data_IF_768121626461
#
_entry.id   IF_768121626461
#
_cell.length_a   1.000
_cell.length_b   1.000
_cell.length_c   1.000
_cell.angle_alpha   90.00
_cell.angle_beta   90.00
_cell.angle_gamma   90.00
#
_symmetry.space_group_name_H-M   'P 1'
#
loop_
_entity.id
_entity.type
_entity.pdbx_description
1 polymer ?
#
# COMPACT_ATOMS: atom_id res chain seq x y z
N UNK A 1 -41.39 -29.74 42.73
CA UNK A 1 -41.19 -29.21 44.51
C UNK A 1 -40.02 -28.83 44.35
N UNK A 2 -39.69 -27.72 43.95
CA UNK A 2 -39.48 -26.42 44.56
C UNK A 2 -38.95 -25.22 43.45
N UNK A 3 -39.91 -24.33 43.29
CA UNK A 3 -39.52 -23.00 42.96
C UNK A 3 -38.70 -22.05 44.44
N UNK A 4 -37.55 -21.51 43.42
CA UNK A 4 -37.09 -19.92 44.26
C UNK A 4 -36.64 -19.00 42.72
N UNK A 5 -37.61 -17.89 42.82
CA UNK A 5 -36.85 -16.76 41.59
C UNK A 5 -36.30 -15.84 42.49
N UNK A 6 -35.32 -15.39 41.58
CA UNK A 6 -34.50 -14.41 42.15
C UNK A 6 -34.38 -13.22 40.93
N UNK A 7 -35.45 -11.96 41.14
CA UNK A 7 -35.26 -11.05 40.82
C UNK A 7 -34.53 -9.80 40.94
N UNK A 8 -33.61 -9.43 40.73
CA UNK A 8 -32.57 -8.70 41.09
C UNK A 8 -32.64 -7.10 40.52
N UNK A 9 -33.23 -6.33 41.30
CA UNK A 9 -33.78 -4.80 40.93
C UNK A 9 -32.54 -4.07 40.11
N UNK A 10 -33.96 -3.17 39.13
CA UNK A 10 -33.50 -2.28 38.08
C UNK A 10 -33.20 -0.99 39.19
N UNK A 11 -32.11 -0.26 38.95
CA UNK A 11 -31.72 0.81 39.57
C UNK A 11 -32.55 1.76 38.81
N UNK A 12 -33.02 3.03 39.52
CA UNK A 12 -33.90 4.05 38.89
C UNK A 12 -32.55 4.81 38.18
N UNK A 13 -33.68 6.09 37.47
CA UNK A 13 -32.69 7.00 36.58
C UNK A 13 -32.27 7.99 37.61
N UNK A 14 -31.56 8.17 37.52
CA UNK A 14 -30.26 9.86 37.41
C UNK A 14 -30.94 10.56 36.42
N UNK A 15 -32.03 11.71 37.06
CA UNK A 15 -32.30 12.70 36.33
C UNK A 15 -31.43 13.61 37.36
N UNK A 16 -30.05 14.34 36.70
CA UNK A 16 -30.26 15.64 37.03
C UNK A 16 -29.64 16.42 36.28
N UNK A 17 -30.69 17.46 35.03
CA UNK A 17 -30.20 18.67 34.52
C UNK A 17 -29.63 19.68 36.09
N UNK A 18 -28.64 20.18 35.37
CA UNK A 18 -27.76 21.75 36.11
C UNK A 18 -26.08 21.20 36.10
N UNK A 19 -26.12 21.85 34.92
CA UNK A 19 -23.96 21.69 34.90
C UNK A 19 -23.76 22.33 33.70
N UNK A 20 -24.54 23.32 33.14
CA UNK A 20 -23.57 24.13 32.00
C UNK A 20 -24.16 25.25 31.84
N UNK A 21 -24.15 26.34 32.96
CA UNK A 21 -23.97 27.61 32.83
C UNK A 21 -22.41 28.19 33.79
N UNK A 22 -21.08 28.33 32.96
CA UNK A 22 -20.16 28.74 33.70
C UNK A 22 -19.40 29.56 31.89
N UNK A 23 -19.57 31.25 31.79
CA UNK A 23 -19.05 31.42 30.68
C UNK A 23 -17.24 31.16 30.43
N UNK A 24 -16.82 31.13 29.24
CA UNK A 24 -15.19 30.92 28.96
C UNK A 24 -14.46 31.90 29.70
N UNK A 25 -13.90 31.55 30.70
CA UNK A 25 -12.46 31.92 31.12
C UNK A 25 -11.68 32.58 29.93
N UNK A 26 -11.94 34.25 29.49
CA UNK A 26 -11.03 34.96 29.09
C UNK A 26 -9.36 34.44 29.48
N UNK A 27 -8.84 33.68 28.41
CA UNK A 27 -7.18 33.60 28.44
C UNK A 27 -6.79 35.34 28.37
N UNK A 28 -4.84 35.17 29.44
CA UNK A 28 -4.64 36.84 28.92
C UNK A 28 -3.90 37.08 27.98
N UNK A 29 -4.26 37.49 27.35
CA UNK A 29 -3.06 38.12 26.69
C UNK A 29 -1.61 38.48 26.55
N UNK A 30 -1.25 37.64 26.96
CA UNK A 30 0.65 37.68 27.63
C UNK A 30 1.04 36.42 26.74
N UNK A 31 0.71 36.01 25.72
CA UNK A 31 1.28 34.83 24.69
C UNK A 31 1.51 35.51 23.53
N UNK A 32 1.20 36.61 23.20
CA UNK A 32 1.37 37.64 21.33
C UNK A 32 2.50 38.44 21.22
N UNK A 33 3.89 38.44 22.35
CA UNK A 33 4.88 39.50 22.35
C UNK A 33 6.22 38.67 22.16
N UNK A 34 6.36 37.68 21.80
CA UNK A 34 7.40 36.99 21.27
C UNK A 34 7.59 36.90 19.96
N UNK A 35 7.66 37.28 18.61
CA UNK A 35 7.39 37.18 17.44
C UNK A 35 7.78 38.63 17.00
N UNK A 36 9.25 39.27 17.09
CA UNK A 36 9.74 39.99 16.60
C UNK A 36 11.13 40.43 16.97
N UNK A 37 11.99 39.83 16.38
CA UNK A 37 13.03 39.86 16.08
C UNK A 37 13.66 39.81 14.82
N UNK A 38 13.68 40.27 13.69
CA UNK A 38 14.01 40.00 12.53
C UNK A 38 14.86 40.83 12.10
N UNK A 39 16.22 40.70 12.14
CA UNK A 39 17.40 42.01 12.04
C UNK A 39 17.24 41.81 10.57
N UNK A 40 17.52 43.28 10.32
CA UNK A 40 17.34 43.19 8.31
C UNK A 40 18.80 42.81 8.04
N UNK A 41 19.81 43.34 8.94
CA UNK A 41 20.90 43.18 8.22
C UNK A 41 21.77 41.76 7.68
N UNK A 42 21.37 40.42 7.07
CA UNK A 42 21.43 39.75 6.34
C UNK A 42 20.80 38.97 5.39
N UNK A 43 20.26 40.11 4.91
CA UNK A 43 20.12 40.02 3.00
C UNK A 43 20.35 40.97 2.55
N UNK A 44 22.05 40.17 1.89
CA UNK A 44 22.74 40.76 0.87
C UNK A 44 23.72 39.53 0.39
N UNK A 45 23.67 38.19 0.22
CA UNK A 45 24.25 37.63 -0.55
C UNK A 45 24.07 35.95 -1.10
N UNK A 46 22.37 35.80 -0.46
CA UNK A 46 22.25 34.30 -0.39
C UNK A 46 21.88 34.06 -1.63
N UNK A 47 21.15 35.51 -2.79
CA UNK A 47 19.89 35.22 -3.34
C UNK A 47 20.38 34.72 -4.89
N UNK A 48 21.51 34.21 -5.05
CA UNK A 48 21.96 33.85 -6.03
C UNK A 48 22.60 31.88 -6.32
N UNK A 49 22.52 31.48 -4.80
CA UNK A 49 23.07 30.15 -4.55
C UNK A 49 21.38 29.55 -4.43
N UNK A 50 20.13 29.99 -3.80
CA UNK A 50 19.12 29.38 -3.68
C UNK A 50 18.02 29.42 -4.79
N UNK A 51 18.53 29.95 -6.14
CA UNK A 51 17.90 29.98 -7.58
C UNK A 51 18.26 28.82 -8.14
N UNK A 52 19.59 28.58 -7.73
CA UNK A 52 20.44 27.59 -8.83
C UNK A 52 19.88 26.28 -7.94
N UNK A 53 19.72 25.99 -6.77
CA UNK A 53 19.27 25.26 -5.88
C UNK A 53 17.85 24.74 -6.32
N UNK A 54 16.82 25.37 -6.24
CA UNK A 54 16.03 25.39 -6.54
C UNK A 54 15.64 25.27 -7.64
N UNK A 55 16.41 25.62 -8.44
CA UNK A 55 16.06 25.52 -10.15
C UNK A 55 16.48 23.65 -10.55
N UNK A 56 17.66 23.33 -9.72
CA UNK A 56 18.34 22.15 -10.01
C UNK A 56 17.16 20.93 -9.51
N UNK A 57 16.25 21.47 -7.87
CA UNK A 57 15.24 20.88 -7.38
C UNK A 57 14.16 20.41 -8.66
N UNK A 58 13.65 21.44 -9.47
CA UNK A 58 12.73 21.29 -10.17
C UNK A 58 13.13 20.44 -11.71
N UNK A 59 14.11 20.21 -11.43
CA UNK A 59 14.74 19.54 -12.80
C UNK A 59 14.23 17.87 -12.50
N UNK A 60 13.98 17.53 -11.54
CA UNK A 60 13.31 15.99 -10.90
C UNK A 60 11.86 15.76 -11.31
N UNK A 61 11.09 16.97 -10.84
CA UNK A 61 9.73 17.28 -10.59
C UNK A 61 8.91 17.58 -12.53
N UNK A 62 8.26 16.05 -12.36
CA UNK A 62 7.55 16.27 -13.80
C UNK A 62 6.02 16.69 -13.63
N UNK A 63 5.68 17.96 -14.49
CA UNK A 63 4.49 17.91 -14.00
C UNK A 63 3.55 18.58 -12.62
N UNK A 64 2.53 17.98 -12.15
CA UNK A 64 2.03 17.94 -11.37
C UNK A 64 2.09 16.77 -9.95
N UNK A 65 2.44 15.52 -10.86
CA UNK A 65 2.38 14.29 -9.74
C UNK A 65 3.39 13.65 -9.58
N UNK A 66 4.37 13.80 -10.67
CA UNK A 66 4.99 12.71 -10.81
C UNK A 66 6.88 13.61 -10.85
N UNK A 67 7.51 12.36 -10.55
CA UNK A 67 8.88 12.61 -10.70
C UNK A 67 10.08 11.83 -11.32
N UNK A 68 11.16 12.04 -11.79
CA UNK A 68 12.11 11.12 -11.43
C UNK A 68 12.73 11.14 -10.80
N UNK A 69 13.99 10.00 -10.68
CA UNK A 69 14.69 9.76 -9.71
C UNK A 69 16.11 10.15 -10.39
N UNK A 70 16.56 11.13 -9.25
CA UNK A 70 18.15 11.60 -10.48
C UNK A 70 19.33 10.45 -10.03
N UNK A 71 18.72 9.57 -8.94
CA UNK A 71 20.07 8.51 -9.07
C UNK A 71 18.75 7.36 -8.17
N UNK A 72 18.19 6.80 -9.31
CA UNK A 72 17.58 5.43 -9.60
C UNK A 72 18.24 4.43 -8.45
N UNK A 73 17.19 4.13 -7.61
CA UNK A 73 17.90 2.70 -6.89
C UNK A 73 17.55 2.02 -7.47
N UNK A 74 18.45 0.66 -6.71
CA UNK A 74 18.26 -1.03 -7.58
C UNK A 74 17.94 -1.79 -6.59
N UNK A 75 16.43 -2.44 -7.15
CA UNK A 75 16.02 -3.44 -5.97
C UNK A 75 16.72 -4.51 -6.39
N UNK A 76 17.80 -4.93 -5.41
CA UNK A 76 18.95 -5.88 -5.41
C UNK A 76 18.27 -7.49 -4.95
N UNK A 77 17.72 -7.40 -4.17
CA UNK A 77 16.69 -8.18 -4.01
C UNK A 77 15.35 -8.49 -3.13
N UNK A 78 14.46 -9.11 -3.09
CA UNK A 78 13.31 -9.57 -2.96
C UNK A 78 12.80 -10.51 -2.10
N UNK A 79 11.92 -10.65 -1.40
CA UNK A 79 11.11 -12.22 -0.95
C UNK A 79 9.83 -12.24 -1.48
N UNK A 80 9.06 -13.07 -1.47
CA UNK A 80 7.80 -13.66 -1.39
C UNK A 80 7.07 -14.69 -0.25
N UNK A 81 6.17 -14.02 0.47
CA UNK A 81 5.63 -15.44 1.27
C UNK A 81 4.23 -15.65 0.79
N UNK A 82 3.67 -16.97 1.05
CA UNK A 82 2.00 -17.12 0.20
C UNK A 82 1.50 -18.40 1.07
N UNK A 83 -0.16 -17.91 1.42
CA UNK A 83 -0.41 -18.69 2.31
C UNK A 83 -1.13 -19.57 1.19
N UNK A 84 -1.93 -20.78 2.02
CA UNK A 84 -2.34 -21.92 1.15
C UNK A 84 -3.25 -21.74 0.09
N UNK A 85 -4.02 -20.68 0.08
CA UNK A 85 -4.96 -20.84 -1.14
C UNK A 85 -4.26 -19.55 -2.58
N UNK A 86 -3.05 -19.06 -1.91
CA UNK A 86 -2.38 -18.42 -3.45
C UNK A 86 -1.39 -19.46 -3.77
N UNK A 87 -0.96 -20.68 -2.83
CA UNK A 87 -0.30 -21.88 -3.33
C UNK A 87 -0.39 -22.83 -3.96
N UNK A 88 -2.18 -23.10 -4.27
CA UNK A 88 -2.59 -23.49 -5.63
C UNK A 88 -3.13 -22.56 -6.74
N UNK A 89 -2.60 -21.21 -6.93
CA UNK A 89 -2.95 -20.35 -7.65
C UNK A 89 -2.14 -20.66 -8.71
N UNK A 90 -1.61 -19.64 -10.13
CA UNK A 90 -1.19 -19.49 -10.96
C UNK A 90 0.06 -19.26 -10.46
N UNK A 91 0.59 -18.29 -10.11
CA UNK A 91 1.86 -17.95 -9.09
C UNK A 91 2.35 -18.88 -8.34
N UNK A 92 1.75 -20.09 -7.63
CA UNK A 92 2.25 -20.93 -6.70
C UNK A 92 3.50 -21.15 -6.98
N UNK A 93 4.90 -21.38 -7.96
CA UNK A 93 5.90 -21.50 -8.48
C UNK A 93 7.20 -20.79 -8.34
N UNK A 94 6.25 -19.37 -8.09
CA UNK A 94 7.16 -18.32 -7.64
C UNK A 94 7.51 -17.61 -6.10
N UNK A 95 6.81 -18.17 -5.69
CA UNK A 95 6.62 -17.52 -4.23
C UNK A 95 7.92 -18.39 -3.62
N UNK A 96 8.87 -17.52 -3.02
CA UNK A 96 9.91 -18.23 -1.86
C UNK A 96 9.45 -19.51 -0.89
N UNK A 97 8.62 -18.73 -0.04
CA UNK A 97 8.08 -19.61 0.51
C UNK A 97 6.32 -19.75 0.52
N UNK A 98 5.85 -20.93 0.99
CA UNK A 98 3.87 -20.99 0.72
C UNK A 98 4.07 -21.87 2.19
N UNK A 99 2.86 -21.27 3.13
CA UNK A 99 2.68 -22.39 4.33
C UNK A 99 1.23 -22.97 3.99
N UNK A 100 0.90 -24.10 4.13
CA UNK A 100 -0.36 -25.23 3.92
C UNK A 100 -1.01 -24.77 5.15
N UNK A 101 -0.26 -24.22 6.34
CA UNK A 101 -1.15 -23.71 7.62
C UNK A 101 -1.43 -22.35 8.09
N UNK A 102 -2.48 -22.19 7.69
CA UNK A 102 -2.91 -20.34 7.20
C UNK A 102 -3.01 -19.91 8.58
N UNK A 103 -1.91 -20.14 9.70
CA UNK A 103 -2.27 -19.66 11.14
C UNK A 103 -0.56 -19.66 11.33
N UNK A 104 0.47 -20.04 10.35
CA UNK A 104 1.59 -20.25 10.14
C UNK A 104 2.39 -20.42 11.43
N UNK A 105 1.85 -21.50 12.36
CA UNK A 105 2.17 -21.97 13.46
C UNK A 105 1.49 -20.67 14.22
N UNK A 106 1.04 -20.06 14.42
CA UNK A 106 0.04 -19.02 15.73
C UNK A 106 -1.00 -19.20 16.20
N UNK A 107 -1.12 -18.62 17.20
CA UNK A 107 -2.40 -18.58 17.73
C UNK A 107 -3.76 -17.84 17.08
N UNK A 108 -3.46 -17.28 16.56
CA UNK A 108 -4.36 -15.62 15.79
C UNK A 108 -4.00 -15.64 14.45
N UNK A 109 -4.76 -14.98 13.72
CA UNK A 109 -4.53 -14.59 12.92
C UNK A 109 -3.69 -13.27 12.37
N UNK A 110 -3.71 -12.01 13.85
CA UNK A 110 -2.94 -11.01 13.36
C UNK A 110 -1.71 -11.77 13.83
N UNK A 111 -1.13 -12.74 15.00
CA UNK A 111 0.25 -13.12 15.09
C UNK A 111 0.73 -13.79 13.90
N UNK A 112 -0.28 -14.53 13.14
CA UNK A 112 -0.07 -15.25 11.84
C UNK A 112 0.51 -14.38 10.91
N UNK A 113 -0.54 -13.28 10.90
CA UNK A 113 0.08 -11.82 9.68
C UNK A 113 1.46 -11.21 9.77
N UNK A 114 1.44 -11.08 11.05
CA UNK A 114 2.82 -10.33 11.81
C UNK A 114 3.97 -11.67 11.25
N UNK A 115 3.77 -12.85 11.55
CA UNK A 115 4.72 -13.93 11.56
C UNK A 115 5.19 -14.30 10.30
N UNK A 116 4.13 -14.01 9.13
CA UNK A 116 4.15 -14.10 7.82
C UNK A 116 5.63 -12.95 7.10
N UNK A 117 5.05 -12.13 7.90
CA UNK A 117 5.83 -10.76 7.11
C UNK A 117 7.54 -10.82 8.01
N UNK A 118 7.56 -10.91 9.26
CA UNK A 118 8.88 -11.63 9.81
C UNK A 118 9.42 -12.63 8.82
N UNK A 119 8.91 -13.59 8.22
CA UNK A 119 9.50 -14.74 7.07
C UNK A 119 10.24 -14.08 6.32
N UNK A 120 9.03 -12.52 5.46
CA UNK A 120 9.55 -12.40 4.28
C UNK A 120 10.52 -11.33 4.83
N UNK A 121 11.09 -10.83 5.34
CA UNK A 121 11.93 -10.13 5.96
C UNK A 121 13.22 -10.76 6.37
N UNK A 122 13.20 -11.96 7.06
CA UNK A 122 14.41 -12.83 6.93
C UNK A 122 14.83 -13.58 5.63
N UNK A 123 14.04 -14.13 5.03
CA UNK A 123 14.35 -14.41 3.76
C UNK A 123 14.92 -13.37 3.24
N UNK A 124 14.42 -12.27 3.18
CA UNK A 124 15.13 -11.07 1.97
C UNK A 124 16.49 -10.79 2.69
N UNK A 125 17.09 -10.60 3.88
CA UNK A 125 17.96 -10.68 4.74
C UNK A 125 18.68 -11.76 4.59
N UNK A 126 18.35 -12.83 4.39
CA UNK A 126 19.38 -14.47 4.16
C UNK A 126 19.82 -14.10 3.11
N UNK A 127 18.48 -14.10 1.92
CA UNK A 127 19.22 -13.68 0.20
C UNK A 127 19.81 -12.69 0.21
N UNK A 128 19.98 -11.54 0.85
CA UNK A 128 20.63 -10.55 0.56
C UNK A 128 22.36 -10.57 1.31
N UNK A 129 22.76 -11.39 2.73
CA UNK A 129 23.19 -11.98 3.13
C UNK A 129 23.40 -10.32 4.25
N UNK A 130 22.76 -10.03 4.87
CA UNK A 130 22.70 -9.01 5.66
C UNK A 130 21.91 -8.73 6.92
N UNK A 131 21.97 -8.29 8.34
CA UNK A 131 21.80 -8.28 8.98
C UNK A 131 20.69 -7.15 9.40
N UNK A 132 20.03 -7.07 10.59
CA UNK A 132 19.27 -5.93 10.77
C UNK A 132 19.42 -4.61 10.31
N UNK A 133 20.78 -4.62 11.46
CA UNK A 133 21.86 -3.29 11.36
C UNK A 133 22.37 -2.97 10.36
N UNK A 134 22.16 -3.57 9.12
CA UNK A 134 22.55 -3.04 7.47
C UNK A 134 21.61 -2.47 7.08
N UNK A 135 20.09 -2.46 7.65
CA UNK A 135 19.28 -1.47 6.82
C UNK A 135 18.86 -0.23 7.35
N UNK A 136 18.81 0.81 6.95
CA UNK A 136 18.91 2.25 7.12
C UNK A 136 17.04 2.95 7.65
N UNK A 137 16.45 2.06 7.08
CA UNK A 137 14.66 2.37 7.20
C UNK A 137 14.11 1.04 6.17
N UNK A 138 13.13 0.97 6.92
CA UNK A 138 12.33 0.02 6.48
C UNK A 138 10.67 1.15 6.43
N UNK A 139 10.35 0.86 4.56
CA UNK A 139 8.69 1.44 4.86
C UNK A 139 7.68 0.27 4.72
N UNK A 140 7.32 -0.24 5.90
CA UNK A 140 6.35 -1.04 5.65
C UNK A 140 4.61 -0.76 6.36
N UNK A 141 3.51 -1.58 5.77
CA UNK A 141 2.10 -1.53 6.33
C UNK A 141 1.71 -2.84 6.08
N UNK A 142 0.43 -2.49 6.61
CA UNK A 142 -0.63 -4.00 6.58
C UNK A 142 -2.04 -3.09 6.41
N UNK A 143 -2.96 -4.12 6.37
CA UNK A 143 -4.46 -3.54 6.51
C UNK A 143 -5.35 -3.17 8.12
N UNK A 144 -4.56 -3.55 9.17
CA UNK A 144 -4.92 -3.91 10.35
C UNK A 144 -4.59 -2.67 11.03
N UNK A 145 -5.55 -2.00 11.35
CA UNK A 145 -5.46 -0.76 12.75
C UNK A 145 -3.80 -0.72 12.91
N UNK A 146 -3.18 0.72 12.54
CA UNK A 146 -2.22 1.44 13.37
C UNK A 146 -0.64 0.34 12.82
N UNK A 147 -0.89 -0.35 11.73
CA UNK A 147 -0.36 -1.08 11.15
C UNK A 147 0.79 -2.25 11.99
N UNK A 148 -0.65 -2.88 12.99
CA UNK A 148 -0.24 -3.57 13.70
C UNK A 148 0.80 -5.16 13.53
N UNK A 149 0.88 -5.59 12.31
CA UNK A 149 1.41 -6.61 11.54
C UNK A 149 2.99 -6.21 11.95
N UNK A 150 3.10 -5.03 10.84
CA UNK A 150 4.42 -4.14 10.62
C UNK A 150 4.61 -4.07 11.52
N UNK A 151 4.36 -3.11 12.69
CA UNK A 151 4.91 -2.60 13.84
C UNK A 151 4.82 -4.01 14.93
N UNK A 152 4.75 -5.13 14.92
CA UNK A 152 4.89 -5.95 15.77
C UNK A 152 6.05 -7.16 14.62
N UNK A 153 5.99 -7.11 13.51
CA UNK A 153 7.19 -7.83 12.99
C UNK A 153 8.18 -6.80 13.14
N UNK A 154 8.67 -5.79 13.46
CA UNK A 154 9.91 -5.04 13.86
C UNK A 154 10.22 -5.07 15.27
N UNK A 155 9.19 -5.32 16.25
CA UNK A 155 9.39 -4.93 17.24
C UNK A 155 10.46 -5.91 17.64
N UNK A 156 11.29 -5.37 18.81
CA UNK A 156 12.87 -5.82 18.91
C UNK A 156 13.99 -6.20 18.11
N UNK A 157 13.97 -5.52 16.67
CA UNK A 157 14.61 -5.25 15.87
C UNK A 157 15.05 -3.91 15.86
N UNK A 158 16.31 -3.55 15.34
CA UNK A 158 17.03 -2.43 15.57
C UNK A 158 17.13 -2.04 14.23
N UNK A 159 15.87 -1.83 13.27
CA UNK A 159 15.69 -1.25 12.42
C UNK A 159 14.87 0.09 12.31
N UNK A 160 14.85 1.01 11.74
CA UNK A 160 14.33 2.40 11.49
C UNK A 160 12.87 1.80 11.03
N UNK A 161 11.88 2.45 11.23
CA UNK A 161 10.75 2.20 10.38
C UNK A 161 9.88 3.18 10.49
N UNK A 162 9.07 2.95 9.52
CA UNK A 162 7.75 4.06 9.12
C UNK A 162 6.62 3.41 8.24
N UNK A 163 5.59 3.42 9.53
CA UNK A 163 4.68 2.87 9.11
C UNK A 163 3.73 3.33 8.14
N UNK A 164 3.13 2.54 7.19
CA UNK A 164 2.32 3.07 6.13
C UNK A 164 0.56 2.71 6.02
N UNK A 165 -0.05 3.29 5.61
CA UNK A 165 -1.33 3.28 6.10
C UNK A 165 -2.11 3.56 5.10
N UNK A 166 -1.89 3.29 3.58
CA UNK A 166 -2.69 3.22 2.59
C UNK A 166 -3.35 2.33 1.81
N UNK A 167 -4.13 1.45 2.48
CA UNK A 167 -4.84 0.50 2.58
C UNK A 167 -4.10 -0.64 1.41
N UNK A 168 -4.53 -1.30 0.19
CA UNK A 168 -3.97 -1.96 -0.98
C UNK A 168 -2.87 -1.52 -1.72
N UNK A 169 -2.86 -0.01 -1.62
CA UNK A 169 -2.01 0.84 -2.44
C UNK A 169 -0.66 1.06 -1.66
N UNK A 170 -0.43 0.25 -0.27
CA UNK A 170 0.44 0.44 0.91
C UNK A 170 2.03 -0.01 -0.23
N UNK A 171 2.06 -1.25 -1.10
CA UNK A 171 3.37 -1.84 -1.43
C UNK A 171 4.13 -1.22 -2.34
N UNK A 172 2.82 0.08 -3.74
CA UNK A 172 3.37 1.05 -4.11
C UNK A 172 3.50 2.15 -3.50
N UNK A 173 3.17 2.39 -2.58
CA UNK A 173 3.73 3.68 -1.64
C UNK A 173 4.86 3.20 -0.91
N UNK A 174 4.82 2.33 -0.64
CA UNK A 174 6.88 1.76 0.13
C UNK A 174 7.59 1.90 -0.65
N UNK A 175 7.21 1.53 -1.98
CA UNK A 175 8.45 1.42 -3.11
C UNK A 175 8.56 2.74 -3.16
N UNK A 176 7.93 3.82 -3.78
CA UNK A 176 7.56 4.91 -3.64
C UNK A 176 8.42 5.93 -2.73
N UNK A 177 8.75 6.07 -1.28
CA UNK A 177 9.09 6.40 0.04
C UNK A 177 10.78 5.87 -0.25
N UNK A 178 10.60 4.71 -0.39
CA UNK A 178 12.34 3.85 0.05
C UNK A 178 12.71 4.45 -1.49
N UNK A 179 12.15 4.40 -2.02
CA UNK A 179 12.75 5.05 -3.33
C UNK A 179 13.48 6.46 -3.52
N UNK A 180 12.58 7.43 -3.13
CA UNK A 180 12.58 8.84 -2.52
C UNK A 180 14.13 9.01 -1.75
N UNK A 181 13.74 8.07 -0.56
CA UNK A 181 14.99 8.18 0.76
C UNK A 181 16.45 7.47 -0.13
N UNK A 182 16.36 6.72 -0.85
CA UNK A 182 17.50 5.99 -1.36
C UNK A 182 18.09 7.04 -2.56
N UNK A 183 17.35 7.33 -3.11
CA UNK A 183 17.66 8.45 -4.21
C UNK A 183 17.81 9.91 -4.12
N UNK A 184 17.94 10.19 -2.64
CA UNK A 184 17.73 11.59 -1.86
C UNK A 184 19.16 11.62 -1.14
N UNK A 185 19.67 9.98 -0.84
CA UNK A 185 20.70 9.79 -0.08
C UNK A 185 20.75 10.03 1.53
N UNK A 186 19.03 9.71 1.97
CA UNK A 186 19.00 9.42 2.85
C UNK A 186 19.12 8.21 3.75
N UNK A 187 19.25 7.45 2.64
CA UNK A 187 18.98 5.86 2.96
C UNK A 187 20.26 5.23 1.54
N UNK A 188 21.17 4.17 2.62
CA UNK A 188 21.59 3.33 1.24
C UNK A 188 21.27 1.80 0.96
N UNK A 189 20.19 1.34 2.28
CA UNK A 189 19.52 0.71 1.88
C UNK A 189 18.37 0.77 2.69
N UNK A 190 17.27 0.62 1.60
CA UNK A 190 15.93 0.47 2.28
C UNK A 190 15.26 -0.46 1.99
N UNK A 191 14.02 -1.01 2.21
CA UNK A 191 12.53 -1.84 2.89
C UNK A 191 11.87 -1.57 2.18
N UNK A 192 11.11 -1.74 1.23
CA UNK A 192 10.14 -1.71 0.89
C UNK A 192 9.22 -3.10 1.70
N UNK A 193 8.24 -2.88 2.34
CA UNK A 193 7.33 -4.03 2.58
C UNK A 193 5.80 -3.98 3.11
N UNK A 194 5.31 -5.37 2.45
CA UNK A 194 3.96 -4.97 3.22
C UNK A 194 3.09 -6.26 3.16
N UNK A 195 2.20 -6.54 3.71
CA UNK A 195 1.44 -8.19 3.87
C UNK A 195 -0.16 -7.56 4.30
N UNK A 196 -0.73 -8.71 4.01
CA UNK A 196 -2.28 -8.55 4.26
C UNK A 196 -2.64 -10.22 4.78
N UNK A 197 -3.36 -10.99 5.64
CA UNK A 197 -3.94 -11.82 5.65
C UNK A 197 -5.64 -11.92 5.99
N UNK A 198 -6.38 -12.66 4.77
CA UNK A 198 -7.78 -13.29 4.80
C UNK A 198 -8.45 -12.70 6.06
N UNK A 199 -8.14 -13.82 6.99
CA UNK A 199 -8.92 -13.66 8.32
C UNK A 199 -8.91 -12.66 9.32
N UNK A 200 -7.85 -11.92 9.68
CA UNK A 200 -7.72 -10.97 10.02
C UNK A 200 -8.41 -9.51 9.02
N UNK A 201 -8.11 -9.03 8.09
CA UNK A 201 -8.57 -8.17 7.39
C UNK A 201 -10.08 -8.39 7.30
N UNK A 202 -10.41 -9.40 6.45
CA UNK A 202 -12.25 -9.99 6.89
C UNK A 202 -12.38 -9.71 8.26
N UNK A 203 -11.98 -9.61 9.30
CA UNK A 203 -12.44 -9.72 10.93
C UNK A 203 -12.64 -8.24 11.10
N UNK A 204 -11.89 -7.57 10.36
CA UNK A 204 -11.67 -5.97 10.57
C UNK A 204 -12.74 -5.28 9.89
N UNK A 205 -12.70 -5.49 9.10
CA UNK A 205 -13.31 -5.06 7.41
C UNK A 205 -15.05 -4.82 7.14
N UNK A 206 -15.22 -6.58 7.85
CA UNK A 206 -16.36 -7.39 7.43
C UNK A 206 -16.87 -7.89 8.32
N UNK A 207 -16.62 -7.59 8.96
CA UNK A 207 -17.31 -8.50 10.81
C UNK A 207 -19.01 -8.38 10.97
N UNK A 208 -19.74 -9.35 11.47
CA UNK A 208 -19.22 -10.60 11.79
C UNK A 208 -18.42 -11.61 10.95
N UNK A 209 -17.09 -12.12 11.27
CA UNK A 209 -16.51 -12.99 9.92
C UNK A 209 -17.44 -14.14 10.26
N UNK A 210 -17.63 -14.87 11.10
CA UNK A 210 -18.34 -16.13 11.75
C UNK A 210 -19.30 -15.75 11.17
N UNK A 211 -20.26 -15.13 10.82
CA UNK A 211 -21.82 -14.91 10.38
C UNK A 211 -21.65 -15.74 9.55
N UNK A 212 -20.85 -16.24 8.37
CA UNK A 212 -21.13 -17.11 7.12
C UNK A 212 -21.34 -16.51 5.84
N UNK A 213 -21.68 -15.02 5.90
CA UNK A 213 -22.50 -14.58 4.58
C UNK A 213 -22.15 -15.14 3.54
N UNK A 214 -22.98 -15.07 2.41
CA UNK A 214 -22.37 -15.40 1.20
C UNK A 214 -21.88 -14.28 0.35
N UNK A 215 -20.15 -14.24 0.01
CA UNK A 215 -19.82 -12.84 -1.00
C UNK A 215 -20.81 -13.09 -2.03
N UNK A 216 -20.66 -11.83 -3.04
CA UNK A 216 -21.47 -11.54 -4.36
C UNK A 216 -20.32 -11.53 -5.31
N UNK A 217 -20.44 -11.78 -6.42
CA UNK A 217 -19.74 -12.24 -7.27
C UNK A 217 -18.88 -10.66 -7.83
N UNK A 218 -18.94 -9.74 -7.10
CA UNK A 218 -18.01 -8.53 -7.06
C UNK A 218 -17.03 -8.48 -5.85
N UNK A 219 -17.16 -9.26 -5.05
CA UNK A 219 -16.00 -9.06 -4.19
C UNK A 219 -14.76 -10.03 -4.56
N UNK A 220 -14.30 -9.51 -4.06
CA UNK A 220 -12.24 -10.52 -4.06
C UNK A 220 -12.14 -11.01 -2.52
N UNK A 221 -11.18 -11.67 -2.75
CA UNK A 221 -10.56 -12.59 -1.70
C UNK A 221 -9.13 -12.18 -1.12
N UNK A 222 -9.28 -11.61 -0.13
CA UNK A 222 -7.82 -10.60 0.66
C UNK A 222 -6.73 -11.73 0.70
N UNK A 223 -5.64 -11.42 -0.26
CA UNK A 223 -4.75 -12.55 -0.38
C UNK A 223 -3.88 -12.90 1.04
N UNK A 224 -3.20 -13.80 1.69
CA UNK A 224 -2.71 -14.09 2.38
C UNK A 224 -1.17 -14.07 1.93
N UNK A 225 -0.91 -13.16 2.45
CA UNK A 225 0.85 -13.10 1.50
C UNK A 225 1.61 -11.65 2.00
N UNK A 226 2.55 -12.03 2.05
CA UNK A 226 3.91 -10.62 2.60
C UNK A 226 4.79 -10.70 1.53
N UNK A 227 5.07 -9.44 0.54
CA UNK A 227 6.33 -9.48 0.13
C UNK A 227 7.15 -8.18 0.60
N UNK A 228 8.71 -8.47 0.29
CA UNK A 228 9.85 -7.38 0.43
C UNK A 228 10.61 -7.10 -0.50
N UNK A 229 10.79 -6.10 -0.52
CA UNK A 229 11.89 -5.49 -1.94
C UNK A 229 13.12 -4.88 -1.25
N UNK A 230 14.22 -5.19 -1.12
CA UNK A 230 15.67 -4.28 -1.06
C UNK A 230 15.93 -3.20 -2.02
N UNK A 231 15.54 -1.94 -1.54
CA UNK A 231 16.05 -0.68 -2.05
C UNK A 231 18.13 -0.24 -2.21
N UNK A 232 18.51 -0.56 -2.87
CA UNK A 232 20.03 0.00 -2.80
C UNK A 232 20.33 1.30 -3.81
N UNK A 233 21.38 2.38 -2.65
CA UNK A 233 21.83 3.05 -3.85
C UNK A 233 22.43 2.52 -5.19
N UNK A 234 23.07 0.92 -4.94
CA UNK A 234 24.03 0.84 -5.71
C UNK A 234 23.82 -0.97 -6.10
N UNK A 235 24.18 -1.59 -7.16
CA UNK A 235 24.08 -3.13 -7.22
C UNK A 235 23.69 -3.35 -8.66
N UNK A 236 23.31 -4.53 -8.68
CA UNK A 236 22.39 -5.22 -9.74
C UNK A 236 21.19 -5.62 -9.83
N UNK A 237 20.09 -5.43 -10.67
CA UNK A 237 18.92 -5.54 -10.65
C UNK A 237 17.87 -4.72 -11.02
N UNK A 238 16.65 -4.73 -11.23
CA UNK A 238 15.16 -3.98 -11.80
C UNK A 238 15.75 -2.02 -11.10
N UNK A 239 15.65 -1.51 -11.89
CA UNK A 239 15.71 0.01 -11.26
C UNK A 239 14.61 0.78 -11.01
N UNK A 240 14.03 1.63 -10.32
CA UNK A 240 12.73 2.45 -9.97
C UNK A 240 13.34 3.68 -10.55
N UNK A 241 12.75 4.20 -11.84
CA UNK A 241 13.18 5.34 -12.47
C UNK A 241 12.49 6.44 -12.12
N UNK A 242 11.07 6.38 -11.77
CA UNK A 242 9.93 7.69 -12.12
C UNK A 242 8.78 7.47 -11.07
N UNK A 243 8.55 8.08 -10.26
CA UNK A 243 6.92 7.80 -9.10
C UNK A 243 6.17 8.96 -10.19
N UNK A 244 4.45 8.57 -9.54
CA UNK A 244 3.58 9.23 -9.45
C UNK A 244 2.91 8.97 -8.42
N UNK A 245 2.49 10.14 -7.78
CA UNK A 245 1.78 10.14 -6.38
C UNK A 245 -0.18 10.24 -6.83
N UNK A 246 -0.44 9.16 -5.81
CA UNK A 246 -2.45 9.26 -6.39
C UNK A 246 -2.98 10.60 -5.71
N UNK A 247 -3.85 10.67 -5.83
CA UNK A 247 -5.08 11.54 -5.61
C UNK A 247 -6.16 10.84 -5.12
N UNK A 248 -6.87 11.07 -3.95
CA UNK A 248 -7.77 10.69 -3.58
C UNK A 248 -8.80 10.72 -4.34
N UNK A 249 -9.79 10.08 -4.89
CA UNK A 249 -10.64 10.04 -5.59
C UNK A 249 -11.97 9.32 -5.24
N UNK A 250 -12.94 10.10 -5.52
CA UNK A 250 -14.74 9.66 -4.65
C UNK A 250 -15.42 9.99 -6.19
N UNK A 251 -16.01 8.51 -6.45
CA UNK A 251 -17.22 8.81 -7.37
C UNK A 251 -18.44 8.35 -6.98
N UNK A 252 -18.83 8.24 -5.61
CA UNK A 252 -19.90 7.68 -4.51
C UNK A 252 -20.53 6.64 -4.73
N UNK A 253 -19.17 5.65 -4.95
CA UNK A 253 -19.32 3.95 -4.51
C UNK A 253 -19.23 3.72 -2.97
N UNK A 254 -20.31 3.04 -2.66
CA UNK A 254 -20.72 2.68 -1.33
C UNK A 254 -20.95 1.34 -0.75
N UNK A 255 -20.68 0.17 -1.97
CA UNK A 255 -20.10 -0.80 -1.63
C UNK A 255 -19.44 -1.80 -1.39
N UNK A 256 -19.04 -1.73 0.10
CA UNK A 256 -18.26 -2.41 0.62
C UNK A 256 -17.41 -4.07 -0.16
N UNK A 257 -18.53 -4.20 -0.91
CA UNK A 257 -18.25 -5.80 -1.63
C UNK A 257 -17.81 -5.59 -3.26
N UNK A 258 -18.00 -4.40 -3.52
CA UNK A 258 -17.00 -3.73 -4.99
C UNK A 258 -16.14 -2.69 -4.82
N UNK A 259 -15.01 -2.94 -4.15
CA UNK A 259 -13.74 -2.16 -3.78
C UNK A 259 -12.99 -1.66 -5.35
N UNK A 260 -13.14 -3.08 -6.14
CA UNK A 260 -12.66 -2.08 -7.63
C UNK A 260 -13.22 -1.62 -8.37
N UNK A 261 -14.82 -1.13 -7.81
CA UNK A 261 -15.06 0.04 -8.85
C UNK A 261 -14.98 1.22 -7.99
N UNK A 262 -14.92 1.00 -6.99
CA UNK A 262 -13.89 2.50 -5.75
C UNK A 262 -12.87 2.78 -6.57
N UNK A 263 -11.50 1.94 -6.45
CA UNK A 263 -10.31 2.07 -6.93
C UNK A 263 -10.04 2.38 -8.32
N UNK A 264 -11.10 1.61 -9.78
CA UNK A 264 -10.69 2.15 -10.85
C UNK A 264 -10.67 3.33 -11.50
N UNK A 265 -11.23 4.34 -10.68
CA UNK A 265 -11.41 6.00 -11.53
C UNK A 265 -10.04 6.54 -10.41
N UNK A 266 -9.24 5.91 -9.45
CA UNK A 266 -8.06 6.65 -9.05
C UNK A 266 -6.70 6.21 -9.61
N UNK A 267 -6.72 4.22 -9.78
CA UNK A 267 -5.98 4.50 -11.02
C UNK A 267 -5.67 4.84 -12.36
N UNK A 268 -7.04 5.05 -13.31
CA UNK A 268 -7.04 5.73 -14.18
C UNK A 268 -6.56 7.39 -14.34
N UNK A 269 -6.84 7.69 -12.95
CA UNK A 269 -6.38 9.17 -12.95
C UNK A 269 -4.54 9.72 -12.72
N UNK A 270 -4.45 7.91 -11.96
CA UNK A 270 -2.40 8.22 -11.55
C UNK A 270 -2.01 7.83 -12.99
N UNK A 271 -2.76 6.60 -13.13
CA UNK A 271 -1.87 6.37 -14.84
C UNK A 271 -2.27 7.57 -16.36
N UNK A 272 -2.77 8.24 -16.42
CA UNK A 272 -2.88 9.66 -16.86
C UNK A 272 -2.01 9.99 -16.74
N UNK A 273 -2.23 10.85 -15.38
CA UNK A 273 -0.87 11.79 -14.92
C UNK A 273 0.10 11.37 -15.02
N UNK A 274 0.86 9.81 -14.87
CA UNK A 274 1.75 9.56 -15.10
C UNK A 274 2.22 9.76 -16.75
N UNK A 275 1.44 9.43 -17.72
CA UNK A 275 1.71 9.33 -19.02
C UNK A 275 1.73 10.70 -19.59
N UNK A 276 0.92 11.88 -18.86
CA UNK A 276 0.94 13.02 -19.64
C UNK A 276 2.03 13.79 -18.79
N UNK A 277 2.59 13.64 -17.60
CA UNK A 277 3.50 14.34 -16.81
C UNK A 277 4.86 13.87 -17.15
N UNK A 278 4.92 12.70 -18.15
CA UNK A 278 6.13 11.94 -18.29
C UNK A 278 6.90 11.94 -19.66
N UNK A 279 5.76 12.47 -20.10
CA UNK A 279 5.51 12.36 -21.66
C UNK A 279 5.38 10.88 -22.34
N UNK A 280 4.73 9.87 -21.74
CA UNK A 280 4.80 8.73 -22.27
C UNK A 280 3.48 8.30 -22.52
N UNK A 281 3.56 6.87 -23.01
CA UNK A 281 2.44 6.28 -23.50
C UNK A 281 2.26 4.70 -22.87
N UNK A 282 1.00 4.34 -23.56
CA UNK A 282 0.84 2.48 -23.39
C UNK A 282 2.21 1.66 -23.49
N UNK A 283 2.53 2.36 -24.56
CA UNK A 283 3.17 1.66 -25.70
C UNK A 283 4.95 1.72 -25.34
N UNK A 284 5.06 2.51 -24.52
CA UNK A 284 6.71 2.45 -23.26
C UNK A 284 6.86 1.03 -22.62
N UNK A 285 5.98 0.67 -22.53
CA UNK A 285 5.41 -0.19 -21.32
C UNK A 285 5.85 -1.60 -21.93
N UNK A 286 6.34 -2.71 -21.66
CA UNK A 286 5.76 -3.96 -21.53
C UNK A 286 4.63 -4.68 -20.55
N UNK A 287 4.61 -3.91 -19.51
CA UNK A 287 3.13 -4.46 -18.94
C UNK A 287 2.76 -2.64 -17.91
N UNK A 288 1.58 -2.44 -18.13
CA UNK A 288 0.72 -1.60 -17.01
C UNK A 288 -0.04 -2.48 -15.87
N UNK A 289 0.76 -2.61 -14.53
CA UNK A 289 0.13 -4.01 -13.81
C UNK A 289 -0.58 -2.82 -12.58
N UNK A 290 -1.92 -3.33 -12.45
CA UNK A 290 -2.53 -2.45 -10.92
C UNK A 290 -2.40 -3.64 -10.23
N UNK A 291 -2.48 -2.89 -8.79
CA UNK A 291 -2.57 -3.71 -7.61
C UNK A 291 -3.56 -4.70 -7.06
N UNK A 292 -4.40 -4.51 -7.04
CA UNK A 292 -6.06 -5.50 -6.88
C UNK A 292 -7.30 -4.70 -7.80
N UNK A 293 -7.66 -4.29 -8.45
CA UNK A 293 -8.45 -3.76 -8.98
C UNK A 293 -9.58 -5.41 -9.26
N UNK A 294 -8.91 -6.16 -9.33
CA UNK A 294 -9.99 -7.97 -9.56
C UNK A 294 -10.30 -7.56 -10.97
N UNK A 295 -11.14 -8.62 -11.16
CA UNK A 295 -11.74 -8.42 -12.96
C UNK A 295 -12.71 -7.53 -12.95
N UNK A 296 -13.53 -7.34 -12.23
CA UNK A 296 -14.83 -6.62 -12.21
C UNK A 296 -14.15 -4.91 -12.32
N UNK A 297 -12.80 -4.54 -11.43
CA UNK A 297 -12.09 -3.46 -11.58
C UNK A 297 -11.33 -2.56 -12.84
N UNK A 298 -10.56 -3.96 -13.12
CA UNK A 298 -9.69 -4.39 -14.08
C UNK A 298 -10.81 -3.95 -16.07
N UNK A 299 -11.74 -4.33 -16.04
CA UNK A 299 -13.17 -4.16 -16.60
C UNK A 299 -13.49 -2.58 -16.51
N UNK A 300 -13.74 -2.38 -15.24
CA UNK A 300 -14.10 -0.78 -15.22
C UNK A 300 -12.93 0.23 -15.68
N UNK A 301 -11.59 -0.20 -15.17
CA UNK A 301 -10.48 0.55 -15.33
C UNK A 301 -10.57 0.93 -17.56
N UNK A 302 -10.60 0.05 -17.76
CA UNK A 302 -10.59 -0.57 -19.58
C UNK A 302 -11.62 0.27 -19.90
N UNK A 303 -12.90 0.56 -19.35
CA UNK A 303 -13.92 1.29 -20.10
C UNK A 303 -13.65 2.51 -19.85
N UNK A 304 -13.15 2.81 -18.78
CA UNK A 304 -13.34 4.52 -18.13
C UNK A 304 -12.01 4.94 -19.45
N UNK A 305 -10.86 4.38 -19.46
CA UNK A 305 -9.55 4.68 -20.01
C UNK A 305 -10.57 4.91 -21.44
N UNK A 306 -11.15 3.62 -21.73
CA UNK A 306 -12.00 4.07 -23.24
C UNK A 306 -12.34 5.69 -23.61
N UNK A 307 -13.44 5.70 -22.35
CA UNK A 307 -14.30 6.61 -22.87
C UNK A 307 -13.89 7.89 -22.78
N UNK A 308 -12.02 8.12 -22.22
CA UNK A 308 -11.68 8.84 -22.19
C UNK A 308 -10.38 9.17 -23.31
N UNK A 309 -10.40 8.03 -24.48
CA UNK A 309 -9.57 8.06 -25.71
C UNK A 309 -7.99 6.89 -25.22
N UNK A 310 -8.07 6.90 -24.15
CA UNK A 310 -6.58 6.30 -23.80
C UNK A 310 -7.04 4.44 -23.76
N UNK A 311 -5.89 3.62 -24.56
CA UNK A 311 -6.15 2.65 -25.06
C UNK A 311 -5.18 1.47 -24.22
N UNK A 312 -5.95 0.63 -23.01
CA UNK A 312 -4.79 0.33 -22.31
C UNK A 312 -4.56 -1.22 -22.77
N UNK A 313 -5.53 -1.73 -23.62
CA UNK A 313 -5.64 -3.35 -23.86
C UNK A 313 -4.80 -3.55 -24.39
N UNK A 314 -4.20 -5.30 -23.94
CA UNK A 314 -3.11 -5.55 -24.20
C UNK A 314 -1.90 -5.33 -23.45
N UNK A 315 -1.74 -4.36 -22.79
CA UNK A 315 -0.67 -3.94 -21.49
C UNK A 315 -1.46 -4.00 -19.88
N UNK A 316 -2.44 -4.07 -20.25
CA UNK A 316 -3.36 -3.95 -18.42
C UNK A 316 -3.38 -5.16 -17.95
N UNK A 317 -2.81 -5.72 -16.93
CA UNK A 317 -2.30 -6.65 -16.36
C UNK A 317 -3.11 -6.10 -14.65
N UNK A 318 -3.42 -7.13 -14.02
CA UNK A 318 -4.06 -6.84 -12.53
C UNK A 318 -3.42 -8.08 -11.50
N UNK A 319 -2.99 -7.43 -10.33
CA UNK A 319 -2.57 -8.60 -9.59
C UNK A 319 -3.37 -9.41 -9.08
N UNK A 320 -4.66 -9.30 -8.62
CA UNK A 320 -5.53 -9.65 -8.28
C UNK A 320 -6.28 -11.16 -9.28
N UNK A 321 -5.94 -10.74 -10.78
CA UNK A 321 -6.43 -11.35 -11.67
C UNK A 321 -5.54 -12.50 -11.74
N UNK A 322 -3.96 -12.31 -11.25
CA UNK A 322 -3.05 -13.26 -11.57
C UNK A 322 -2.30 -14.02 -10.67
N UNK A 323 -3.19 -13.47 -9.68
CA UNK A 323 -2.77 -14.59 -7.99
C UNK A 323 -3.61 -15.86 -7.96
N UNK A 324 -4.90 -15.61 -8.53
CA UNK A 324 -5.27 -16.84 -8.40
C UNK A 324 -6.29 -17.02 -9.67
N UNK A 325 -6.35 -18.40 -9.95
CA UNK A 325 -7.48 -18.88 -11.08
C UNK A 325 -8.90 -18.92 -10.59
N UNK A 326 -9.36 -17.75 -11.35
CA UNK A 326 -10.65 -17.43 -10.88
C UNK A 326 -11.80 -18.32 -11.79
N UNK A 327 -11.62 -19.29 -12.20
CA UNK A 327 -12.38 -20.51 -13.09
C UNK A 327 -12.00 -21.85 -11.88
N UNK A 328 -11.48 -21.63 -11.10
CA UNK A 328 -11.32 -23.31 -10.07
C UNK A 328 -10.94 -23.09 -8.59
N UNK A 329 -10.88 -21.24 -8.65
CA UNK A 329 -10.55 -20.74 -7.23
C UNK A 329 -12.04 -20.29 -6.79
N UNK A 330 -12.69 -20.85 -5.06
CA UNK A 330 -13.73 -20.00 -4.88
C UNK A 330 -13.27 -18.35 -4.56
N UNK A 331 -13.09 -17.08 -5.46
CA UNK A 331 -12.51 -16.00 -5.43
C UNK A 331 -13.30 -14.74 -5.56
N UNK A 332 -14.47 -14.95 -6.91
CA UNK A 332 -15.14 -14.58 -7.38
C UNK A 332 -14.26 -13.13 -8.04
N UNK A 333 -14.23 -11.76 -8.13
CA UNK A 333 -13.75 -11.31 -9.18
C UNK A 333 -11.62 -11.19 -8.71
N UNK A 334 -11.14 -12.11 -7.88
CA UNK A 334 -10.04 -12.40 -7.74
C UNK A 334 -9.25 -11.89 -6.34
N UNK A 335 -7.94 -11.30 -6.36
CA UNK A 335 -7.48 -11.09 -4.60
C UNK A 335 -7.57 -9.96 -4.57
N UNK A 336 -7.44 -9.36 -4.09
CA UNK A 336 -7.33 -8.21 -2.71
C UNK A 336 -6.50 -8.00 -1.75
N UNK A 337 -6.29 -6.61 -1.55
CA UNK A 337 -5.16 -6.04 -0.27
C UNK A 337 -4.32 -5.93 -0.50
N UNK A 338 -2.96 -5.37 0.16
CA UNK A 338 -1.37 -4.99 0.14
C UNK A 338 -0.64 -6.23 0.03
N UNK A 339 -0.84 -7.38 0.54
CA UNK A 339 -0.28 -8.92 0.13
C UNK A 339 -0.39 -9.06 -1.11
N UNK A 340 -1.86 -8.95 -1.83
CA UNK A 340 -1.49 -9.26 -3.27
C UNK A 340 -0.92 -8.72 -4.09
N UNK A 341 -0.61 -7.62 -4.22
CA UNK A 341 0.02 -6.64 -4.92
C UNK A 341 1.59 -6.98 -4.80
N UNK A 342 2.02 -7.02 -3.47
CA UNK A 342 3.27 -7.50 -2.94
C UNK A 342 4.14 -8.88 -3.07
N UNK A 343 3.09 -10.00 -2.96
CA UNK A 343 3.14 -11.71 -3.45
C UNK A 343 3.58 -11.68 -5.13
N UNK A 344 2.50 -10.24 -5.95
CA UNK A 344 2.73 -10.60 -7.45
C UNK A 344 4.27 -9.85 -8.25
N UNK A 345 4.10 -8.99 -7.18
CA UNK A 345 5.69 -8.14 -7.14
C UNK A 345 6.51 -9.21 -7.15
N UNK A 346 7.00 -9.70 -5.96
CA UNK A 346 8.45 -10.22 -5.15
C UNK A 346 8.63 -11.27 -6.07
N UNK A 347 7.03 -12.05 -6.22
CA UNK A 347 7.43 -13.67 -6.51
C UNK A 347 7.43 -13.07 -8.41
N UNK A 348 6.75 -12.73 -9.05
CA UNK A 348 6.71 -12.89 -10.19
C UNK A 348 6.98 -12.00 -11.07
N UNK A 349 6.72 -10.25 -10.75
CA UNK A 349 7.31 -9.32 -11.74
C UNK A 349 8.87 -9.22 -11.52
N UNK A 350 9.63 -8.94 -10.17
CA UNK A 350 10.96 -8.74 -10.35
C UNK A 350 12.21 -9.27 -10.83
N UNK A 351 10.96 -10.94 -10.85
CA UNK A 351 11.63 -12.31 -11.11
C UNK A 351 12.07 -11.57 -12.94
N UNK A 352 10.81 -11.61 -13.43
CA UNK A 352 10.93 -11.00 -15.00
C UNK A 352 11.48 -10.08 -15.55
N UNK A 353 11.61 -8.71 -14.87
CA UNK A 353 12.44 -7.29 -14.64
C UNK A 353 13.70 -8.16 -14.79
N UNK A 354 14.27 -8.98 -13.82
CA UNK A 354 15.74 -9.39 -13.68
C UNK A 354 16.19 -10.05 -14.60
N UNK A 355 15.39 -10.95 -15.43
CA UNK A 355 15.81 -11.60 -15.98
C UNK A 355 15.24 -11.19 -17.61
N UNK A 356 15.41 -10.08 -17.59
CA UNK A 356 15.36 -9.29 -18.86
C UNK A 356 13.89 -9.79 -20.17
N UNK A 357 13.10 -10.59 -19.45
CA UNK A 357 11.33 -11.02 -19.91
C UNK A 357 10.68 -9.71 -20.17
N UNK A 358 10.92 -8.93 -19.19
CA UNK A 358 10.22 -7.64 -18.79
C UNK A 358 11.28 -7.01 -19.41
N UNK A 359 11.38 -6.02 -19.84
CA UNK A 359 12.26 -4.63 -19.92
C UNK A 359 12.16 -3.23 -19.07
N UNK A 360 10.34 -2.97 -19.08
CA UNK A 360 9.52 -2.02 -18.37
C UNK A 360 8.46 -2.02 -17.99
N UNK A 361 7.85 -1.96 -16.53
CA UNK A 361 6.21 -1.96 -16.11
C UNK A 361 6.19 -0.67 -15.58
N UNK A 362 5.15 -0.37 -15.49
CA UNK A 362 4.41 0.78 -14.41
C UNK A 362 3.36 -0.18 -13.99
N UNK A 363 3.85 -0.05 -12.39
CA UNK A 363 3.28 -0.79 -11.67
C UNK A 363 2.62 0.14 -10.41
N UNK A 364 1.16 0.21 -10.42
CA UNK A 364 0.05 1.14 -9.74
C UNK A 364 -0.67 0.63 -9.05
N UNK A 365 -0.03 0.56 -7.55
CA UNK A 365 -0.46 -0.15 -6.21
C UNK A 365 -1.87 0.83 -5.83
N UNK A 366 -3.13 -0.31 -6.33
CA UNK A 366 -4.88 0.36 -5.88
C UNK A 366 -5.16 0.42 -3.98
N UNK A 367 -5.36 1.36 -4.01
CA UNK A 367 -6.16 1.00 -2.55
C UNK A 367 -7.91 1.57 -2.52
N UNK A 368 -8.33 0.73 -2.06
CA UNK A 368 -10.02 1.28 -1.26
C UNK A 368 -9.82 1.57 0.51
N UNK A 369 -9.89 3.47 0.31
CA UNK A 369 -10.26 3.71 1.40
C UNK A 369 -11.11 3.59 2.59
N UNK A 370 -11.14 1.94 2.45
CA UNK A 370 -12.61 1.40 3.66
C UNK A 370 -12.45 1.97 4.76
N UNK A 371 -13.29 2.44 5.27
CA UNK A 371 -13.36 2.53 7.08
C UNK A 371 -14.77 1.65 7.46
N UNK A 372 -14.89 0.69 8.47
CA UNK A 372 -16.32 0.65 8.78
C UNK A 372 -16.75 1.35 9.33
N UNK A 373 -16.38 2.32 9.92
CA UNK A 373 -17.41 3.24 10.72
C UNK A 373 -17.82 3.90 9.70
N UNK A 374 -16.92 4.31 8.50
CA UNK A 374 -17.31 5.74 7.61
C UNK A 374 -18.58 5.15 6.93
N UNK A 375 -18.34 3.50 6.40
CA UNK A 375 -18.78 2.82 5.69
C UNK A 375 -20.53 2.87 6.18
N UNK A 376 -20.65 2.28 7.31
CA UNK A 376 -21.67 2.35 8.45
C UNK A 376 -22.52 3.96 8.76
N UNK A 377 -21.93 4.39 8.34
CA UNK A 377 -22.88 5.82 8.26
C UNK A 377 -23.27 6.59 6.62
N UNK A 378 -22.94 5.87 5.83
CA UNK A 378 -23.44 5.48 4.20
C UNK A 378 -22.62 6.45 3.70
N UNK A 379 -21.08 6.78 4.08
CA UNK A 379 -20.29 7.52 3.31
C UNK A 379 -19.75 7.15 2.15
N UNK A 380 -19.43 7.12 1.17
CA UNK A 380 -18.78 6.73 0.21
C UNK A 380 -17.64 6.13 0.75
N UNK A 381 -16.49 5.23 -0.18
CA UNK A 381 -15.44 4.30 -0.10
C UNK A 381 -14.40 5.09 -1.13
N UNK A 382 -13.60 5.82 -0.95
CA UNK A 382 -12.76 6.75 -1.82
C UNK A 382 -11.63 5.56 -2.04
N UNK A 383 -11.09 6.16 -3.46
CA UNK A 383 -10.00 5.14 -4.07
C UNK A 383 -8.58 6.12 -4.05
N UNK A 384 -7.14 5.22 -3.94
CA UNK A 384 -6.15 5.81 -4.39
C UNK A 384 -5.14 5.15 -4.73
N UNK A 385 -4.50 5.60 -5.53
CA UNK A 385 -3.17 4.59 -6.53
C UNK A 385 -1.99 5.44 -6.68
N UNK A 386 -0.75 4.71 -6.33
CA UNK A 386 0.46 5.83 -6.49
C UNK A 386 0.71 4.48 -7.45
N UNK A 387 1.83 4.66 -8.48
CA UNK A 387 2.55 4.46 -9.80
C UNK A 387 3.91 4.51 -9.38
N UNK A 388 4.55 3.54 -9.75
CA UNK A 388 5.96 3.34 -9.87
C UNK A 388 6.53 2.62 -11.09
N UNK A 389 7.38 3.55 -11.58
CA UNK A 389 7.75 3.03 -12.78
C UNK A 389 9.67 1.75 -12.54
N UNK A 390 9.70 0.63 -12.71
CA UNK A 390 10.41 0.05 -12.59
C UNK A 390 11.02 -0.62 -14.21
N UNK A 391 11.81 -0.57 -14.40
CA UNK A 391 12.94 -0.81 -15.74
C UNK A 391 13.96 -2.03 -15.04
N UNK A 392 14.21 -2.85 -16.12
CA UNK A 392 14.66 -4.06 -15.98
C UNK A 392 16.21 -3.96 -15.53
N UNK A 393 16.85 -4.81 -14.78
CA UNK A 393 18.33 -4.19 -15.21
C UNK A 393 19.18 -4.26 -16.45
N UNK A 394 20.44 -4.29 -16.85
CA UNK A 394 21.24 -4.20 -17.94
C UNK A 394 22.33 -5.39 -17.06
N UNK A 395 21.70 -6.68 -18.02
CA UNK A 395 22.78 -7.84 -18.33
C UNK A 395 23.94 -7.63 -17.64
#
# INVERSE_FOLDING_TARGET
MWMLSGILPVPPPFLRSDLYTKPPMALPLAVFSAISIYDPMYMGQTSTNHRKAGAAMAEFKRGRRSFILPHPPVITTWASVAGKKESEGPLAHTFDISSQDTYFGQKTWEQAEKHMQQIALDTLLQKARLDDTDLDLVFSGDLLNQCIGSSFTLRNRDIPHLGLYGACSTMAESLLLASMAVSAGYADRAVAMTSSHFASSERQYRFPLGYGGQRPPTSQWTVTGAGAALLCSQGKGPRITACTTGVVTDLGIKDANNMGAAMAPAALSTIKAHFSDLNTGPEDYDLIVTGDLGQIGKELLLELARLEGLSLGGKLADCGTMVFDNTTQDVHAGGSGCGCSAITLCGELLGKLNAGKLKKILFCGTGALLSPTSNQQGLPISGVCHAVCITGGSA
#
